data_IF_858676971062
#
_entry.id   IF_858676971062
#
_cell.length_a   1.000
_cell.length_b   1.000
_cell.length_c   1.000
_cell.angle_alpha   90.00
_cell.angle_beta   90.00
_cell.angle_gamma   90.00
#
_symmetry.space_group_name_H-M   'P 1'
#
loop_
_entity.id
_entity.type
_entity.pdbx_description
1 polymer ?
#
# COMPACT_ATOMS: atom_id res chain seq x y z
N UNK A 1 16.90 12.07 9.35
CA UNK A 1 15.74 10.96 9.19
C UNK A 1 15.59 9.90 10.27
N UNK A 2 14.92 9.17 10.62
CA UNK A 2 14.89 8.69 12.02
C UNK A 2 15.38 7.09 11.24
N UNK A 3 16.07 6.89 12.03
CA UNK A 3 16.70 5.10 11.84
C UNK A 3 15.42 4.26 12.34
N UNK A 4 16.11 2.80 11.91
CA UNK A 4 14.97 1.70 12.30
C UNK A 4 14.29 1.69 13.32
N UNK A 5 15.84 1.26 14.53
CA UNK A 5 15.49 1.23 15.65
C UNK A 5 14.63 2.57 16.28
N UNK A 6 14.91 3.91 15.91
CA UNK A 6 14.14 4.90 16.42
C UNK A 6 12.70 4.44 16.37
N UNK A 7 12.36 4.31 14.82
CA UNK A 7 10.75 3.96 14.27
C UNK A 7 9.78 2.83 15.26
N UNK A 8 11.13 1.55 15.49
CA UNK A 8 10.88 0.38 16.34
C UNK A 8 10.42 0.76 17.74
N UNK A 9 11.24 1.98 18.33
CA UNK A 9 11.00 2.20 19.59
C UNK A 9 9.76 3.27 19.49
N UNK A 10 9.73 4.16 19.04
CA UNK A 10 7.89 4.97 18.69
C UNK A 10 7.10 3.54 18.51
N UNK A 11 7.30 2.87 17.68
CA UNK A 11 6.13 1.71 17.73
C UNK A 11 5.43 0.89 19.06
N UNK A 12 7.31 0.54 19.69
CA UNK A 12 6.91 0.11 20.54
C UNK A 12 5.93 0.77 21.88
N UNK A 13 6.24 1.95 21.97
CA UNK A 13 5.25 2.86 22.84
C UNK A 13 3.94 2.85 22.37
N UNK A 14 3.86 3.08 21.34
CA UNK A 14 1.95 2.77 20.74
C UNK A 14 1.60 1.95 20.89
N UNK A 15 2.24 0.86 20.69
CA UNK A 15 1.96 -0.82 21.44
C UNK A 15 1.09 -0.89 23.02
N UNK A 16 2.23 -0.08 23.79
CA UNK A 16 1.78 0.05 25.07
C UNK A 16 0.68 1.01 25.40
N UNK A 17 0.39 1.70 24.47
CA UNK A 17 -0.94 2.52 24.50
C UNK A 17 -2.17 2.09 23.61
N UNK A 18 -1.88 0.42 23.27
CA UNK A 18 -2.81 -0.24 22.85
C UNK A 18 -3.16 -0.16 21.23
N UNK A 19 -1.98 0.80 20.46
CA UNK A 19 -2.25 0.56 18.71
C UNK A 19 -2.23 -0.76 18.76
N UNK A 20 -2.21 -1.24 17.42
CA UNK A 20 -2.89 -2.49 16.96
C UNK A 20 -2.36 -2.19 15.16
N UNK A 21 -0.85 -2.76 14.93
CA UNK A 21 -0.50 -2.15 13.68
C UNK A 21 -0.90 -3.83 12.93
N UNK A 22 -2.38 -3.22 12.43
CA UNK A 22 -2.94 -3.88 11.62
C UNK A 22 -2.42 -3.74 10.00
N UNK A 23 -2.59 -4.32 8.68
CA UNK A 23 -2.49 -4.65 7.71
C UNK A 23 -2.67 -3.44 6.93
N UNK A 24 -4.40 -3.11 7.38
CA UNK A 24 -5.01 -1.81 6.80
C UNK A 24 -3.88 -0.75 7.82
N UNK A 25 -3.65 -0.54 8.71
CA UNK A 25 -3.07 0.80 10.07
C UNK A 25 -1.73 0.75 8.88
N UNK A 26 -1.48 -0.25 8.51
CA UNK A 26 0.31 0.02 8.07
C UNK A 26 0.45 0.55 6.96
N UNK A 27 -0.58 0.25 5.66
CA UNK A 27 -0.87 0.34 4.23
C UNK A 27 -1.41 2.27 4.72
N UNK A 28 -2.42 2.59 5.53
CA UNK A 28 -2.22 4.03 5.86
C UNK A 28 -1.41 4.56 6.12
N UNK A 29 -0.21 4.31 6.78
CA UNK A 29 0.77 4.81 7.26
C UNK A 29 1.67 5.24 5.60
N UNK A 30 1.96 4.03 5.31
CA UNK A 30 2.54 4.04 4.09
C UNK A 30 1.93 5.46 2.88
N UNK A 31 0.35 5.43 2.51
CA UNK A 31 -0.14 5.97 2.28
C UNK A 31 0.45 7.34 2.59
N UNK A 32 -0.11 8.06 4.06
CA UNK A 32 0.49 9.36 4.76
C UNK A 32 2.12 9.72 4.88
N UNK A 33 3.01 8.50 3.89
CA UNK A 33 4.28 9.35 3.43
C UNK A 33 4.58 8.95 2.17
N UNK A 34 3.36 8.78 1.39
CA UNK A 34 3.54 8.76 0.03
C UNK A 34 4.77 9.54 -1.25
N UNK A 35 4.67 10.92 -0.69
CA UNK A 35 5.67 11.78 -1.53
C UNK A 35 7.53 11.65 -0.66
N UNK A 36 7.69 10.59 0.09
CA UNK A 36 8.64 10.27 0.57
C UNK A 36 8.92 8.59 1.09
N UNK A 37 7.93 8.10 0.34
CA UNK A 37 8.40 6.49 0.45
C UNK A 37 10.03 6.06 0.21
N UNK A 38 10.31 6.73 -0.97
CA UNK A 38 11.83 6.90 -1.39
C UNK A 38 13.05 6.69 -0.17
N UNK A 39 12.60 8.11 0.71
CA UNK A 39 13.35 8.31 1.76
C UNK A 39 13.03 7.59 2.95
N UNK A 40 11.89 6.75 2.93
CA UNK A 40 11.81 6.17 4.20
C UNK A 40 10.79 5.17 4.16
N UNK A 41 9.86 4.76 3.13
CA UNK A 41 9.05 3.54 3.31
C UNK A 41 9.93 2.60 3.65
N UNK A 42 11.17 2.01 3.08
CA UNK A 42 11.57 0.89 3.21
C UNK A 42 12.08 0.46 5.28
N UNK A 43 12.41 1.85 5.55
CA UNK A 43 12.74 1.95 6.91
C UNK A 43 11.55 1.50 7.80
N UNK A 44 10.26 2.57 7.48
CA UNK A 44 8.89 1.93 7.93
C UNK A 44 8.41 0.44 7.94
N UNK A 45 8.64 0.33 6.76
CA UNK A 45 8.36 -1.88 6.45
C UNK A 45 9.64 -2.30 7.40
N UNK A 46 10.35 -2.50 7.65
CA UNK A 46 11.49 -3.00 8.03
C UNK A 46 11.08 -2.72 10.01
N UNK A 47 10.62 -1.77 10.22
CA UNK A 47 10.29 -1.52 11.88
C UNK A 47 8.73 -2.20 11.77
N UNK A 48 7.88 -2.36 10.72
CA UNK A 48 6.91 -2.93 11.19
C UNK A 48 6.87 -4.65 11.19
N UNK A 49 8.10 -5.15 10.18
CA UNK A 49 8.01 -6.90 10.02
C UNK A 49 9.14 -6.76 11.64
N UNK A 50 9.65 -6.20 12.33
CA UNK A 50 10.82 -6.26 13.04
C UNK A 50 9.52 -6.71 14.30
N UNK A 51 7.87 -5.44 14.55
CA UNK A 51 7.43 -5.81 15.46
C UNK A 51 6.47 -6.71 15.69
N UNK A 52 6.53 -7.28 14.15
CA UNK A 52 5.60 -8.50 14.01
C UNK A 52 6.36 -9.81 13.72
N UNK A 53 6.67 -10.08 14.91
CA UNK A 53 8.19 -11.48 15.15
C UNK A 53 8.02 -12.47 14.69
N UNK A 54 6.41 -13.02 13.76
CA UNK A 54 6.03 -14.25 13.45
C UNK A 54 5.94 -13.99 11.58
N UNK A 55 6.26 -12.80 11.03
CA UNK A 55 5.71 -12.64 9.76
C UNK A 55 7.61 -12.56 8.72
N UNK A 56 7.47 -13.59 8.18
CA UNK A 56 8.72 -13.19 6.70
C UNK A 56 8.31 -11.93 5.95
N UNK A 57 9.53 -11.43 5.22
CA UNK A 57 8.94 -9.90 4.36
C UNK A 57 7.99 -10.16 3.73
N UNK A 58 7.93 -11.76 2.63
CA UNK A 58 7.02 -12.26 1.63
C UNK A 58 5.84 -12.00 2.07
N UNK A 59 5.37 -12.36 3.05
CA UNK A 59 4.13 -12.67 3.84
C UNK A 59 3.35 -11.44 4.45
N UNK A 60 4.35 -10.76 4.63
CA UNK A 60 4.10 -8.72 4.94
C UNK A 60 3.52 -8.36 3.83
N UNK A 61 4.68 -8.48 2.90
CA UNK A 61 4.21 -7.37 1.76
C UNK A 61 3.07 -8.09 0.56
N UNK A 62 2.55 -9.66 0.62
CA UNK A 62 1.54 -10.45 0.45
C UNK A 62 0.31 -9.73 1.66
N UNK A 63 0.47 -9.76 2.29
CA UNK A 63 -0.73 -8.79 3.69
C UNK A 63 -1.14 -7.28 2.78
N UNK A 64 -0.49 -6.80 2.92
CA UNK A 64 -0.24 -5.24 2.62
C UNK A 64 -1.01 -5.17 1.48
N UNK A 65 -0.07 -5.73 0.45
CA UNK A 65 -0.63 -5.72 -0.99
C UNK A 65 -2.08 -6.03 -1.29
N UNK A 66 -3.08 -7.16 -0.54
CA UNK A 66 -4.08 -7.21 0.00
C UNK A 66 -5.07 -6.42 0.58
N UNK A 67 -4.73 -5.56 1.10
CA UNK A 67 -5.66 -4.55 1.72
C UNK A 67 -5.89 -3.64 0.46
N UNK A 68 -5.23 -3.25 -0.48
CA UNK A 68 -5.55 -2.21 -1.13
C UNK A 68 -6.79 -2.73 -2.32
N UNK A 69 -7.24 -3.93 -2.08
CA UNK A 69 -8.72 -4.44 -3.12
C UNK A 69 -9.41 -4.36 -2.08
N UNK A 70 -9.43 -4.40 -0.65
CA UNK A 70 -10.63 -4.14 0.12
C UNK A 70 -11.62 -2.71 -0.36
N UNK A 71 -12.62 -3.22 0.42
CA UNK A 71 -13.70 -2.04 -0.21
C UNK A 71 -13.24 -1.00 0.42
N UNK A 72 -13.53 -1.03 1.81
CA UNK A 72 -13.25 0.13 2.59
C UNK A 72 -11.78 0.88 2.78
N UNK A 73 -10.89 0.04 1.61
CA UNK A 73 -9.58 0.97 1.70
C UNK A 73 -9.68 1.58 0.29
N UNK A 74 -9.51 3.34 0.28
CA UNK A 74 -9.24 4.50 -0.20
C UNK A 74 -8.10 4.53 -0.65
N UNK A 75 -7.15 4.15 -1.57
CA UNK A 75 -6.02 4.45 -2.20
C UNK A 75 -6.46 5.54 -3.23
N UNK A 76 -5.32 6.74 -2.67
CA UNK A 76 -5.53 8.11 -3.79
C UNK A 76 -4.75 8.15 -4.39
N UNK A 77 -3.84 7.24 -4.67
CA UNK A 77 -2.82 7.59 -5.52
C UNK A 77 -1.56 6.47 -6.09
N UNK A 78 -1.39 6.23 -6.82
CA UNK A 78 -0.61 4.79 -7.40
C UNK A 78 1.11 4.88 -6.82
N UNK A 79 1.77 5.98 -6.46
CA UNK A 79 2.98 5.70 -5.69
C UNK A 79 3.33 4.67 -4.75
N UNK A 80 2.40 4.74 -3.80
CA UNK A 80 2.47 3.43 -2.55
C UNK A 80 2.11 1.95 -3.31
N UNK A 81 1.81 1.97 -4.94
CA UNK A 81 1.47 0.54 -5.03
C UNK A 81 2.72 0.27 -6.32
N UNK A 82 3.17 1.63 -6.47
CA UNK A 82 4.68 1.39 -7.52
C UNK A 82 5.36 1.07 -5.93
N UNK A 83 5.33 1.52 -5.46
CA UNK A 83 6.48 1.59 -4.06
C UNK A 83 6.53 0.03 -3.64
N UNK A 84 5.24 -0.29 -3.66
CA UNK A 84 5.06 -1.73 -2.84
C UNK A 84 5.97 -3.29 -3.89
N UNK A 85 5.24 -2.80 -5.02
CA UNK A 85 5.80 -3.83 -6.13
C UNK A 85 7.05 -3.48 -6.19
N UNK A 86 8.25 -2.40 -6.38
CA UNK A 86 9.33 -2.72 -6.17
C UNK A 86 9.82 -3.19 -5.19
N UNK A 87 9.29 -3.26 -4.06
CA UNK A 87 9.66 -4.08 -3.07
C UNK A 87 9.30 -5.81 -2.13
N UNK A 88 8.03 -6.09 -3.28
CA UNK A 88 6.98 -7.07 -3.03
C UNK A 88 8.46 -8.60 -3.43
N UNK A 89 9.33 -8.34 -4.17
CA UNK A 89 9.43 -9.96 -4.55
C UNK A 89 9.30 -10.77 -5.29
N UNK A 90 10.03 -11.55 -6.28
CA UNK A 90 9.25 -12.61 -7.76
C UNK A 90 8.34 -13.25 -7.23
N UNK A 91 8.18 -13.78 -6.18
CA UNK A 91 6.77 -14.48 -5.56
C UNK A 91 5.78 -13.76 -5.24
N UNK A 92 5.94 -12.41 -4.69
CA UNK A 92 4.60 -12.07 -4.22
C UNK A 92 4.03 -11.00 -5.42
N UNK A 93 5.20 -11.04 -6.96
CA UNK A 93 4.78 -10.28 -7.80
C UNK A 93 3.56 -10.61 -8.66
N UNK A 94 3.88 -11.79 -8.87
CA UNK A 94 2.00 -12.35 -9.03
C UNK A 94 0.22 -11.96 -8.73
N UNK A 95 0.80 -11.85 -7.27
CA UNK A 95 -0.40 -11.23 -6.48
C UNK A 95 -0.57 -9.97 -6.46
N UNK A 96 0.58 -8.80 -6.42
CA UNK A 96 0.52 -7.62 -6.91
C UNK A 96 -0.28 -7.29 -8.45
N UNK A 97 -0.01 -8.26 -9.47
CA UNK A 97 -0.52 -8.08 -10.37
C UNK A 97 -2.26 -8.84 -10.39
N UNK A 98 -2.65 -9.71 -9.75
CA UNK A 98 -3.93 -9.68 -9.67
C UNK A 98 -4.75 -8.41 -8.91
N UNK A 99 -3.87 -7.94 -7.93
CA UNK A 99 -4.33 -7.10 -7.00
C UNK A 99 -4.46 -5.92 -8.06
N UNK A 100 -3.74 -4.96 -9.02
CA UNK A 100 -3.84 -4.21 -9.75
C UNK A 100 -4.70 -4.60 -10.70
N UNK A 101 -4.84 -5.55 -11.38
CA UNK A 101 -6.24 -5.86 -12.17
C UNK A 101 -7.41 -5.75 -11.57
N UNK A 102 -7.47 -6.24 -10.50
CA UNK A 102 -8.63 -5.83 -9.78
C UNK A 102 -8.90 -4.03 -8.97
N UNK A 103 -7.84 -3.80 -8.77
CA UNK A 103 -8.31 -2.26 -8.58
C UNK A 103 -8.62 -1.46 -9.51
N UNK A 104 -7.90 -1.89 -10.86
CA UNK A 104 -8.33 -1.11 -12.17
C UNK A 104 -9.81 -1.23 -12.29
N UNK A 105 -10.30 -2.34 -12.44
CA UNK A 105 -11.71 -3.07 -12.61
C UNK A 105 -12.42 -2.06 -11.54
N UNK A 106 -11.99 -2.24 -10.52
CA UNK A 106 -12.71 -1.10 -9.49
C UNK A 106 -13.06 0.43 -9.39
N UNK A 107 -11.68 1.01 -10.09
CA UNK A 107 -11.37 2.30 -10.63
C UNK A 107 -12.42 2.51 -12.44
N UNK A 108 -12.30 1.52 -12.82
CA UNK A 108 -12.83 1.85 -13.96
C UNK A 108 -14.87 1.63 -13.52
N UNK A 109 -15.03 0.81 -12.87
CA UNK A 109 -16.37 0.64 -12.49
C UNK A 109 -17.20 2.12 -12.39
N UNK A 110 -16.50 3.21 -11.46
CA UNK A 110 -16.44 4.30 -11.40
C UNK A 110 -16.29 5.40 -12.49
N UNK A 111 -15.83 5.40 -13.27
CA UNK A 111 -15.55 5.75 -14.65
C UNK A 111 -17.23 5.55 -15.14
N UNK A 112 -18.07 6.92 -15.22
CA UNK A 112 -19.00 6.40 -16.34
C UNK A 112 -18.45 6.34 -17.46
N UNK A 113 -19.11 6.25 -18.21
CA UNK A 113 -19.00 6.12 -19.85
C UNK A 113 -18.79 7.60 -20.25
N UNK A 114 -17.89 7.52 -20.98
CA UNK A 114 -17.73 9.18 -21.62
C UNK A 114 -18.97 9.18 -22.36
N UNK A 115 -20.06 10.00 -22.47
CA UNK A 115 -21.07 10.16 -23.18
C UNK A 115 -20.72 9.81 -24.67
N UNK A 116 -20.50 9.19 -25.69
CA UNK A 116 -20.61 9.38 -27.31
C UNK A 116 -21.47 10.47 -27.86
N UNK A 117 -20.88 11.55 -27.51
CA UNK A 117 -21.93 12.54 -28.01
C UNK A 117 -20.86 13.73 -28.60
N UNK A 118 -19.16 13.52 -28.71
CA UNK A 118 -17.74 14.56 -28.89
C UNK A 118 -17.27 14.21 -30.19
N UNK A 119 -18.00 12.87 -30.83
CA UNK A 119 -17.39 12.93 -32.20
C UNK A 119 -18.85 13.28 -33.34
N UNK A 120 -19.14 14.42 -33.31
CA UNK A 120 -19.39 14.91 -34.68
C UNK A 120 -18.55 15.84 -34.89
N UNK A 121 -17.95 15.07 -36.17
CA UNK A 121 -16.78 15.35 -37.28
C UNK A 121 -17.46 16.60 -38.15
N UNK A 122 -18.04 17.79 -37.61
CA UNK A 122 -18.63 18.60 -39.08
C UNK A 122 -17.57 18.51 -40.43
N UNK A 123 -17.50 18.56 -40.98
CA UNK A 123 -17.50 18.74 -42.60
C UNK A 123 -15.66 17.72 -42.86
#
# INVERSE_FOLDING_TARGET
MPTVNEIIDRLKELLDFGFKPTNTAILNILQSFESRLDLIGKKIIYSFISIRKNENRDEFYKKIVTEVIKPECHIEKFDVLNFLDENIGSESGLIFLDVMRKFKERTSSYASPIPIDYMQINL
#
